data_IF_135931075165
#
_entry.id   IF_135931075165
#
_cell.length_a   1.000
_cell.length_b   1.000
_cell.length_c   1.000
_cell.angle_alpha   90.00
_cell.angle_beta   90.00
_cell.angle_gamma   90.00
#
_symmetry.space_group_name_H-M   'P 1'
#
loop_
_entity.id
_entity.type
_entity.pdbx_description
1 polymer ?
#
# COMPACT_ATOMS: atom_id res chain seq x y z
N UNK A 1 7.09 18.84 -15.63
CA UNK A 1 7.02 17.39 -14.53
C UNK A 1 8.11 17.32 -14.54
N UNK A 2 8.66 17.59 -12.92
CA UNK A 2 9.90 17.36 -12.52
C UNK A 2 9.50 15.40 -12.31
N UNK A 3 10.21 15.15 -13.17
CA UNK A 3 10.68 13.22 -13.03
C UNK A 3 10.98 12.83 -11.23
N UNK A 4 10.12 12.29 -10.57
CA UNK A 4 10.57 11.68 -9.06
C UNK A 4 12.17 10.72 -9.41
N UNK A 5 12.60 10.89 -8.14
CA UNK A 5 14.06 10.28 -8.55
C UNK A 5 13.71 8.91 -7.73
N UNK A 6 14.65 8.03 -8.61
CA UNK A 6 14.64 6.75 -7.68
C UNK A 6 14.64 6.52 -6.33
N UNK A 7 15.82 7.03 -5.80
CA UNK A 7 16.07 7.57 -4.31
C UNK A 7 14.55 7.23 -3.38
N UNK A 8 13.81 8.53 -4.15
CA UNK A 8 12.20 9.17 -3.37
C UNK A 8 11.41 7.86 -3.85
N UNK A 9 11.18 7.05 -5.01
CA UNK A 9 10.37 5.93 -5.11
C UNK A 9 11.22 4.85 -4.13
N UNK A 10 12.13 4.51 -4.14
CA UNK A 10 13.02 3.72 -3.12
C UNK A 10 12.34 4.13 -1.23
N UNK A 11 12.48 5.23 -1.10
CA UNK A 11 12.31 5.02 -0.03
C UNK A 11 10.51 5.36 0.69
N UNK A 12 9.73 5.38 -0.48
CA UNK A 12 8.57 5.60 -0.95
C UNK A 12 8.33 3.44 -0.45
N UNK A 13 9.01 3.01 -1.14
CA UNK A 13 8.67 1.39 -1.49
C UNK A 13 8.94 0.83 0.21
N UNK A 14 10.09 1.79 0.57
CA UNK A 14 10.46 1.14 2.33
C UNK A 14 9.59 1.42 2.98
N UNK A 15 8.69 2.43 3.13
CA UNK A 15 7.55 2.88 3.96
C UNK A 15 6.46 2.31 3.52
N UNK A 16 6.20 1.59 2.52
CA UNK A 16 5.32 0.96 2.44
C UNK A 16 5.00 -0.36 2.98
N UNK A 17 6.63 -1.10 2.96
CA UNK A 17 6.63 -2.32 3.85
C UNK A 17 6.87 -2.08 5.04
N UNK A 18 7.24 -1.50 5.38
CA UNK A 18 6.98 -0.73 7.05
C UNK A 18 5.78 -0.78 7.61
N UNK A 19 4.90 0.13 7.08
CA UNK A 19 4.22 0.29 7.67
C UNK A 19 2.67 -1.06 7.05
N UNK A 20 3.38 -1.82 6.02
CA UNK A 20 2.09 -2.70 5.62
C UNK A 20 2.49 -3.79 7.32
N UNK A 21 3.77 -3.86 6.97
CA UNK A 21 3.97 -5.16 8.29
C UNK A 21 3.61 -4.68 9.68
N UNK A 22 4.80 -3.64 10.25
CA UNK A 22 4.36 -2.78 11.63
C UNK A 22 3.36 -1.97 11.63
N UNK A 23 2.75 -1.61 11.07
CA UNK A 23 1.10 -0.88 10.89
C UNK A 23 0.55 -1.96 11.01
N UNK A 24 0.05 -3.07 10.24
CA UNK A 24 -0.76 -3.73 10.38
C UNK A 24 -0.21 -4.44 11.88
N UNK A 25 0.30 -5.50 12.18
CA UNK A 25 0.76 -5.65 13.52
C UNK A 25 0.70 -4.83 14.72
N UNK A 26 0.76 -3.13 14.74
CA UNK A 26 0.30 -2.27 15.49
C UNK A 26 -1.43 -2.24 15.81
N UNK A 27 -1.67 -2.14 14.91
CA UNK A 27 -3.60 -1.96 14.69
C UNK A 27 -4.32 -3.20 15.01
N UNK A 28 -3.62 -3.98 14.68
CA UNK A 28 -4.55 -5.34 14.86
C UNK A 28 -4.09 -5.80 15.86
N UNK A 29 -2.85 -4.95 16.74
CA UNK A 29 -2.79 -5.72 18.04
C UNK A 29 -2.06 -6.95 18.20
N UNK A 30 -0.94 -7.20 17.11
CA UNK A 30 -0.39 -8.92 16.57
C UNK A 30 -1.89 -9.64 16.38
N UNK A 31 -2.47 -9.03 15.06
CA UNK A 31 -2.90 -9.93 14.17
C UNK A 31 -4.87 -10.84 15.18
N UNK A 32 -4.82 -9.69 16.57
CA UNK A 32 -5.94 -10.35 16.96
C UNK A 32 -7.33 -9.81 17.70
N UNK A 33 -6.81 -8.14 17.32
CA UNK A 33 -8.16 -7.18 17.10
C UNK A 33 -9.30 -7.38 16.52
N UNK A 34 -10.41 -7.77 17.52
CA UNK A 34 -11.69 -8.04 17.28
C UNK A 34 -12.22 -6.65 16.66
N UNK A 35 -11.89 -5.45 17.32
CA UNK A 35 -12.75 -4.29 16.41
C UNK A 35 -12.50 -3.73 14.89
N UNK A 36 -10.94 -4.28 14.84
CA UNK A 36 -10.67 -4.31 13.13
C UNK A 36 -11.58 -4.96 12.73
N UNK A 37 -11.38 -6.15 12.97
CA UNK A 37 -11.94 -7.10 12.24
C UNK A 37 -13.36 -7.23 11.92
N UNK A 38 -13.86 -6.78 12.95
CA UNK A 38 -15.97 -6.76 13.04
C UNK A 38 -16.09 -5.41 11.38
N UNK A 39 -14.97 -4.39 11.53
CA UNK A 39 -15.51 -3.48 10.46
C UNK A 39 -15.47 -3.94 9.32
N UNK A 40 -14.56 -5.03 8.54
CA UNK A 40 -14.63 -5.64 7.29
C UNK A 40 -13.87 -6.80 7.22
N UNK A 41 -14.47 -8.18 7.61
CA UNK A 41 -14.42 -8.82 8.47
C UNK A 41 -13.63 -10.22 7.21
N UNK A 42 -14.42 -9.77 5.93
CA UNK A 42 -13.41 -10.39 4.30
C UNK A 42 -12.04 -9.86 4.21
N UNK A 43 -11.48 -8.48 4.94
CA UNK A 43 -10.34 -7.94 4.51
C UNK A 43 -9.45 -8.06 5.67
N UNK A 44 -9.91 -7.72 6.65
CA UNK A 44 -9.10 -7.94 8.22
C UNK A 44 -9.75 -9.37 9.39
N UNK A 45 -9.76 -10.12 8.58
CA UNK A 45 -9.52 -11.33 9.22
C UNK A 45 -8.10 -11.39 9.62
N UNK A 46 -7.72 -12.70 10.25
CA UNK A 46 -6.86 -13.26 10.34
C UNK A 46 -5.54 -13.37 9.45
N UNK A 47 -5.95 -13.95 8.40
CA UNK A 47 -5.86 -14.08 7.21
C UNK A 47 -5.29 -13.17 6.30
N UNK A 48 -6.21 -12.36 6.09
CA UNK A 48 -6.45 -11.08 5.33
C UNK A 48 -5.15 -10.36 5.91
N UNK A 49 -4.95 -10.16 7.62
CA UNK A 49 -4.11 -8.89 8.16
C UNK A 49 -2.78 -9.42 7.91
N UNK A 50 -2.89 -11.64 7.96
CA UNK A 50 -1.37 -12.05 6.95
C UNK A 50 -0.84 -11.62 6.04
N UNK A 51 -2.19 -11.12 4.86
CA UNK A 51 -1.68 -11.15 3.67
C UNK A 51 -1.35 -9.65 3.13
N UNK A 52 -1.71 -8.89 4.33
CA UNK A 52 -1.26 -7.52 3.81
C UNK A 52 0.47 -7.29 4.28
N UNK A 53 0.76 -8.52 5.67
CA UNK A 53 2.22 -8.15 5.74
C UNK A 53 2.73 -8.82 4.71
N UNK A 54 2.33 -9.73 3.51
CA UNK A 54 3.15 -10.48 2.90
C UNK A 54 3.07 -9.54 1.93
N UNK A 55 2.56 -8.81 1.49
CA UNK A 55 2.79 -7.36 0.64
C UNK A 55 3.69 -6.63 0.69
N UNK A 56 3.25 -6.17 2.11
CA UNK A 56 4.62 -5.19 2.95
C UNK A 56 6.19 -6.14 2.33
N UNK A 57 6.03 -7.67 2.51
CA UNK A 57 7.58 -8.16 2.37
C UNK A 57 7.95 -7.99 1.11
N UNK A 58 6.71 -7.86 0.07
CA UNK A 58 6.92 -7.62 -1.70
C UNK A 58 7.40 -6.53 -1.71
N UNK A 59 6.90 -5.31 -1.46
CA UNK A 59 7.57 -3.62 -1.42
C UNK A 59 8.96 -3.79 -0.54
N UNK A 60 9.33 -4.64 0.47
CA UNK A 60 10.64 -4.66 0.43
C UNK A 60 11.72 -5.33 -0.54
N UNK A 61 10.87 -6.44 -1.05
CA UNK A 61 11.93 -6.99 -1.96
C UNK A 61 12.04 -6.62 -3.26
N UNK A 62 11.20 -5.43 -3.62
CA UNK A 62 11.34 -4.91 -4.83
C UNK A 62 12.36 -3.97 -4.76
N UNK A 63 13.01 -3.37 -3.11
CA UNK A 63 13.82 -2.22 -3.01
C UNK A 63 14.93 -2.51 -3.77
N UNK A 64 15.23 -3.12 -3.96
CA UNK A 64 16.94 -3.20 -4.56
C UNK A 64 17.26 -2.85 -5.87
N UNK A 65 15.71 -3.35 -6.43
CA UNK A 65 15.58 -3.01 -8.40
C UNK A 65 15.72 -1.35 -8.39
N UNK A 66 14.94 -0.30 -7.27
CA UNK A 66 15.02 0.94 -7.15
C UNK A 66 16.04 1.62 -7.19
N UNK A 67 17.27 0.48 -7.04
CA UNK A 67 18.48 1.30 -6.76
C UNK A 67 19.39 1.77 -8.24
N UNK A 68 19.65 3.02 -8.22
CA UNK A 68 20.55 3.90 -9.79
C UNK A 68 21.15 2.40 -10.14
N UNK A 69 21.20 2.76 -11.14
CA UNK A 69 22.07 1.56 -12.27
C UNK A 69 21.86 -0.10 -12.14
N UNK A 70 20.69 -0.37 -11.36
CA UNK A 70 20.29 -1.57 -11.27
C UNK A 70 18.53 -1.97 -12.63
N UNK A 71 18.76 -3.14 -13.33
CA UNK A 71 17.81 -3.36 -13.35
C UNK A 71 16.25 -3.61 -13.05
N UNK A 72 15.31 -2.73 -13.44
CA UNK A 72 14.09 -2.18 -13.12
C UNK A 72 13.46 -3.58 -13.27
N UNK A 73 12.27 -3.43 -12.90
CA UNK A 73 10.89 -4.68 -12.27
C UNK A 73 9.83 -3.93 -12.35
N UNK A 74 9.72 -3.44 -13.97
CA UNK A 74 8.33 -2.70 -13.78
C UNK A 74 7.05 -3.35 -13.84
N UNK A 75 7.33 -4.65 -13.86
CA UNK A 75 5.60 -5.55 -14.09
C UNK A 75 5.71 -5.97 -12.15
N UNK A 76 6.74 -5.93 -11.83
CA UNK A 76 6.68 -6.00 -9.77
C UNK A 76 6.18 -4.87 -9.56
N UNK A 77 6.64 -3.63 -9.82
CA UNK A 77 5.87 -2.54 -9.50
C UNK A 77 4.52 -2.32 -9.59
N UNK A 78 3.87 -2.47 -11.02
CA UNK A 78 2.37 -2.70 -11.26
C UNK A 78 1.50 -3.38 -10.79
N UNK A 79 2.22 -4.59 -10.03
CA UNK A 79 1.45 -5.65 -9.15
C UNK A 79 1.46 -4.81 -7.79
N UNK A 80 2.13 -4.72 -7.62
CA UNK A 80 2.40 -3.51 -6.35
C UNK A 80 1.52 -2.47 -5.83
N UNK A 81 1.12 -1.72 -7.48
CA UNK A 81 0.00 -0.69 -7.29
C UNK A 81 -1.29 -1.62 -7.53
N UNK A 82 -1.31 -2.54 -7.94
CA UNK A 82 -2.74 -2.67 -8.17
C UNK A 82 -3.18 -3.15 -6.75
N UNK A 83 -2.41 -4.02 -6.24
CA UNK A 83 -2.97 -4.48 -4.81
C UNK A 83 -3.13 -3.08 -4.03
N UNK A 84 -2.58 -1.99 -4.16
CA UNK A 84 -2.78 -1.10 -3.71
C UNK A 84 -3.86 -0.54 -3.83
N UNK A 85 -4.31 -0.67 -5.36
CA UNK A 85 -5.65 0.03 -5.23
C UNK A 85 -6.73 -0.73 -5.40
N UNK A 86 -6.41 -2.07 -5.13
CA UNK A 86 -7.64 -2.77 -4.72
C UNK A 86 -8.10 -2.67 -3.17
N UNK A 87 -6.89 -2.40 -2.41
CA UNK A 87 -7.27 -1.94 -0.65
C UNK A 87 -7.77 -0.48 -0.83
N UNK A 88 -7.52 0.29 -1.60
CA UNK A 88 -7.95 1.66 -1.62
C UNK A 88 -9.49 1.39 -2.00
N UNK A 89 -9.46 0.98 -2.86
CA UNK A 89 -11.28 0.48 -3.63
C UNK A 89 -11.91 -0.37 -1.91
N UNK A 90 -11.25 -0.89 -1.76
CA UNK A 90 -12.39 -1.61 -0.70
C UNK A 90 -12.01 -0.31 0.34
N UNK A 91 -11.42 0.22 0.73
CA UNK A 91 -11.69 1.31 1.94
C UNK A 91 -12.84 2.18 1.43
N UNK A 92 -12.91 2.47 0.27
CA UNK A 92 -13.74 3.66 -0.26
C UNK A 92 -15.46 3.19 -0.19
N UNK A 93 -15.20 1.94 -0.62
CA UNK A 93 -16.70 0.81 -0.08
C UNK A 93 -17.45 0.76 1.15
N UNK A 94 -16.39 0.80 2.13
CA UNK A 94 -16.30 0.60 3.31
C UNK A 94 -16.91 2.14 4.06
N UNK A 95 -16.59 3.22 3.42
CA UNK A 95 -16.72 4.26 3.63
C UNK A 95 -18.22 4.91 3.50
N UNK A 96 -18.44 4.54 2.03
CA UNK A 96 -19.53 4.75 1.38
C UNK A 96 -20.67 3.80 1.97
N UNK A 97 -20.37 2.95 2.38
CA UNK A 97 -21.22 1.81 3.52
C UNK A 97 -21.74 2.59 4.91
N UNK A 98 -20.76 3.53 5.25
CA UNK A 98 -21.38 4.45 6.39
C UNK A 98 -23.09 5.18 6.35
N UNK A 99 -23.57 5.12 7.25
CA UNK A 99 -24.60 5.78 7.11
C UNK A 99 -24.21 7.47 7.70
N UNK A 100 -23.09 7.72 8.55
CA UNK A 100 -22.18 8.55 9.10
C UNK A 100 -21.06 7.77 9.46
N UNK A 101 -19.89 8.98 8.42
CA UNK A 101 -18.96 8.31 8.52
C UNK A 101 -17.88 8.67 10.15
N UNK A 102 -18.19 9.99 10.63
CA UNK A 102 -17.95 10.33 11.69
C UNK A 102 -18.36 9.89 13.06
N UNK A 103 -19.76 9.31 12.94
CA UNK A 103 -20.41 8.66 14.02
C UNK A 103 -19.65 7.25 14.01
N UNK A 104 -19.70 6.59 12.99
CA UNK A 104 -19.18 5.19 12.67
C UNK A 104 -17.53 5.48 13.03
N UNK A 105 -16.89 6.34 13.04
CA UNK A 105 -15.20 6.49 13.80
C UNK A 105 -15.63 7.23 14.77
N UNK A 106 -16.78 7.86 15.49
CA UNK A 106 -16.49 7.99 17.06
C UNK A 106 -16.71 6.64 17.53
N UNK A 107 -17.71 6.26 17.49
CA UNK A 107 -18.10 4.56 18.15
C UNK A 107 -17.13 4.12 17.81
N UNK A 108 -16.06 3.58 16.74
CA UNK A 108 -15.16 2.92 16.82
C UNK A 108 -13.85 3.18 18.00
N UNK A 109 -13.79 4.88 18.15
CA UNK A 109 -12.94 5.48 18.66
C UNK A 109 -12.92 5.11 20.22
N UNK A 110 -14.49 4.96 20.62
CA UNK A 110 -15.04 4.79 22.05
C UNK A 110 -14.69 2.97 22.73
N UNK A 111 -14.38 2.26 21.80
CA UNK A 111 -13.97 1.00 22.20
C UNK A 111 -12.70 0.83 22.16
N UNK A 112 -11.84 1.58 20.63
CA UNK A 112 -10.44 1.16 20.34
C UNK A 112 -10.07 2.56 19.30
N UNK A 113 -9.16 3.04 19.72
CA UNK A 113 -8.31 4.67 19.22
C UNK A 113 -7.75 4.01 17.81
N UNK A 114 -6.39 2.89 17.95
CA UNK A 114 -5.82 3.14 17.49
C UNK A 114 -6.55 2.42 16.30
N UNK A 115 -7.78 1.47 16.17
CA UNK A 115 -8.99 1.24 15.26
C UNK A 115 -8.99 2.21 14.38
N UNK A 116 -9.97 3.32 15.36
CA UNK A 116 -10.28 4.07 14.65
C UNK A 116 -9.30 5.11 13.96
N UNK A 117 -8.19 5.17 14.41
CA UNK A 117 -7.15 5.98 13.60
C UNK A 117 -6.64 4.57 12.07
N UNK A 118 -6.88 3.72 12.43
CA UNK A 118 -6.58 2.51 11.47
C UNK A 118 -7.94 3.23 9.90
N UNK A 119 -9.42 2.96 10.36
CA UNK A 119 -10.34 2.71 9.63
C UNK A 119 -10.56 3.92 8.87
N UNK A 120 -10.05 5.16 9.44
CA UNK A 120 -10.04 6.32 9.08
C UNK A 120 -8.86 6.54 7.97
N UNK A 121 -7.41 6.05 8.18
CA UNK A 121 -6.54 6.21 7.18
C UNK A 121 -5.99 5.09 6.49
N UNK A 122 -6.62 3.99 6.65
CA UNK A 122 -5.50 3.14 5.58
C UNK A 122 -5.68 3.09 4.17
N UNK A 123 -6.74 3.34 3.93
CA UNK A 123 -7.10 3.79 2.32
C UNK A 123 -6.34 4.89 1.95
N UNK A 124 -6.42 5.79 2.81
CA UNK A 124 -5.50 6.85 2.01
C UNK A 124 -3.64 6.33 2.14
N UNK A 125 -3.79 6.20 3.05
CA UNK A 125 -2.15 5.67 3.02
C UNK A 125 -1.80 4.70 1.83
N UNK A 126 -2.69 3.53 1.59
CA UNK A 126 -3.01 2.91 0.56
C UNK A 126 -3.09 3.42 -1.32
N UNK A 127 -3.95 4.40 -1.26
CA UNK A 127 -3.55 5.47 -2.27
C UNK A 127 -2.32 6.15 -2.36
N UNK A 128 -1.60 6.75 -1.54
CA UNK A 128 -0.32 6.78 -1.66
C UNK A 128 0.38 6.12 -2.14
N UNK A 129 0.97 5.11 -1.16
CA UNK A 129 1.49 3.87 -2.21
C UNK A 129 1.29 3.56 -3.34
N UNK A 130 0.03 3.44 -3.54
CA UNK A 130 -0.30 3.19 -5.23
C UNK A 130 0.29 3.89 -6.27
N UNK A 131 0.15 5.07 -5.57
CA UNK A 131 0.52 6.00 -6.74
C UNK A 131 1.99 6.29 -6.77
N UNK A 132 2.98 5.88 -5.79
CA UNK A 132 4.41 5.83 -6.11
C UNK A 132 5.14 4.77 -6.79
N UNK A 133 4.13 3.77 -6.38
CA UNK A 133 4.59 2.07 -7.39
C UNK A 133 3.73 2.37 -8.52
N UNK A 134 2.63 3.29 -9.28
CA UNK A 134 2.26 3.18 -10.36
C UNK A 134 3.46 4.42 -10.74
N UNK A 135 3.68 5.22 -10.39
CA UNK A 135 5.18 5.70 -10.82
C UNK A 135 5.88 5.31 -11.21
N UNK A 136 6.39 4.44 -10.26
CA UNK A 136 7.82 3.60 -10.39
C UNK A 136 8.02 3.01 -11.50
N UNK A 137 6.69 2.44 -11.55
CA UNK A 137 5.85 1.42 -13.29
C UNK A 137 6.69 2.08 -14.23
N UNK A 138 5.47 3.23 -14.52
CA UNK A 138 5.44 4.33 -15.57
C UNK A 138 7.25 4.41 -15.77
N UNK A 139 7.71 5.06 -14.84
CA UNK A 139 9.26 5.65 -15.22
C UNK A 139 10.25 4.53 -15.64
N UNK A 140 10.07 2.98 -15.15
CA UNK A 140 10.88 2.01 -15.89
C UNK A 140 10.73 1.62 -17.14
N UNK A 141 9.37 1.60 -17.03
CA UNK A 141 8.98 1.43 -18.66
C UNK A 141 9.56 2.45 -19.59
N UNK A 142 9.39 3.48 -19.19
CA UNK A 142 10.41 4.97 -20.15
C UNK A 142 11.09 4.17 -20.61
N UNK A 143 11.99 4.03 -19.42
CA UNK A 143 13.62 4.16 -19.07
C UNK A 143 13.86 2.68 -20.44
N UNK A 144 13.76 1.18 -19.83
CA UNK A 144 13.25 0.11 -20.71
C UNK A 144 12.94 0.78 -22.82
N UNK A 145 11.73 1.15 -22.82
CA UNK A 145 11.87 1.53 -24.60
C UNK A 145 13.27 2.50 -24.64
N UNK A 146 13.48 3.16 -24.34
CA UNK A 146 14.74 3.76 -24.48
C UNK A 146 15.67 3.24 -24.47
N UNK A 147 16.51 2.00 -24.34
CA UNK A 147 17.94 1.08 -23.87
C UNK A 147 17.20 0.28 -25.36
N UNK A 148 15.82 -0.25 -25.51
CA UNK A 148 15.64 -0.78 -26.59
C UNK A 148 15.94 -0.22 -27.73
N UNK A 149 15.21 1.08 -27.85
CA UNK A 149 15.59 2.29 -29.19
C UNK A 149 17.18 2.25 -29.42
N UNK A 150 17.73 2.59 -28.28
CA UNK A 150 19.05 2.58 -28.53
C UNK A 150 20.10 1.66 -28.98
N UNK A 151 19.32 0.07 -28.44
CA UNK A 151 20.21 -1.00 -29.61
C UNK A 151 19.72 -1.19 -30.60
N UNK A 152 18.65 -0.50 -31.07
CA UNK A 152 18.16 -0.83 -32.83
C UNK A 152 18.48 -0.21 -34.11
N UNK A 153 19.43 0.76 -33.16
CA UNK A 153 19.88 1.93 -34.30
C UNK A 153 21.34 1.40 -34.67
#
# INVERSE_FOLDING_TARGET
MASLSWNFLRYGFIAAGALNIGGTLLFSKGLSNAVVTSQYPQIFSREGLMNIMIWGGAYLAAVPSLEVGREKQPWTYAILAVDKAFYTGTWLMWVTRQPSLLSTLQDIFSRDALSALFMAGYGFNDAVFGAVAAVATVKALKERRRTDGQKAS
#
